data_IF_450715308802
#
_entry.id   IF_450715308802
#
_cell.length_a   1.000
_cell.length_b   1.000
_cell.length_c   1.000
_cell.angle_alpha   90.00
_cell.angle_beta   90.00
_cell.angle_gamma   90.00
#
_symmetry.space_group_name_H-M   'P 1'
#
loop_
_entity.id
_entity.type
_entity.pdbx_description
1 polymer ?
#
# COMPACT_ATOMS: atom_id res chain seq x y z
N UNK A 1 27.90 -5.56 9.16
CA UNK A 1 27.43 -6.03 7.60
C UNK A 1 26.57 -5.96 7.51
N UNK A 2 25.93 -4.96 6.77
CA UNK A 2 24.03 -4.60 6.61
C UNK A 2 23.74 -5.75 5.51
N UNK A 3 22.06 -5.95 6.41
CA UNK A 3 21.89 -7.08 5.36
C UNK A 3 21.07 -6.31 3.85
N UNK A 4 21.82 -7.69 3.24
CA UNK A 4 21.85 -7.33 1.88
C UNK A 4 20.39 -8.15 1.09
N UNK A 5 19.43 -7.42 0.92
CA UNK A 5 17.97 -7.37 0.26
C UNK A 5 18.49 -8.53 -1.23
N UNK A 6 19.00 -9.25 -1.43
CA UNK A 6 18.47 -10.01 -2.70
C UNK A 6 17.13 -10.48 -3.39
N UNK A 7 16.88 -9.78 -4.35
CA UNK A 7 15.56 -9.57 -4.73
C UNK A 7 15.44 -9.00 -6.37
N UNK A 8 14.47 -8.78 -6.79
CA UNK A 8 14.06 -8.68 -7.83
C UNK A 8 13.08 -7.10 -7.69
N UNK A 9 13.71 -6.12 -8.02
CA UNK A 9 12.81 -4.80 -7.58
C UNK A 9 11.55 -5.13 -8.63
N UNK A 10 10.67 -4.75 -7.99
CA UNK A 10 9.15 -4.15 -9.00
C UNK A 10 8.70 -3.03 -8.07
N UNK A 11 8.95 -2.02 -8.98
CA UNK A 11 8.10 -0.45 -8.85
C UNK A 11 6.99 -0.19 -9.61
N UNK A 12 5.94 -0.04 -9.06
CA UNK A 12 4.59 1.06 -9.99
C UNK A 12 4.61 1.60 -9.84
N UNK A 13 4.25 2.82 -10.59
CA UNK A 13 3.45 4.30 -10.49
C UNK A 13 2.32 3.84 -10.93
N UNK A 14 1.10 4.23 -10.28
CA UNK A 14 -0.13 4.78 -11.12
C UNK A 14 -0.39 4.80 -12.38
N UNK A 15 -1.57 4.39 -13.11
CA UNK A 15 -2.67 4.06 -12.74
C UNK A 15 -3.20 2.87 -12.47
N UNK A 16 -2.86 1.85 -12.90
CA UNK A 16 -2.74 0.49 -12.65
C UNK A 16 -2.95 0.02 -11.13
N UNK A 17 -4.85 0.00 -10.52
CA UNK A 17 -4.32 -0.41 -8.81
C UNK A 17 -3.93 -1.72 -8.48
N UNK A 18 -3.56 -2.30 -9.55
CA UNK A 18 -3.36 -3.82 -9.28
C UNK A 18 -1.51 -4.05 -9.44
N UNK A 19 -1.11 -4.27 -8.35
CA UNK A 19 -0.06 -4.93 -8.35
C UNK A 19 0.43 -6.48 -8.59
N UNK A 20 0.65 -7.15 -9.61
CA UNK A 20 0.69 -8.27 -9.77
C UNK A 20 2.20 -9.04 -8.93
N UNK A 21 1.83 -10.12 -8.11
CA UNK A 21 3.14 -10.39 -7.54
C UNK A 21 3.10 -12.27 -7.56
N UNK A 22 4.11 -12.78 -8.30
CA UNK A 22 4.07 -14.23 -8.28
C UNK A 22 3.81 -15.05 -6.87
N UNK A 23 2.86 -16.01 -7.14
CA UNK A 23 2.78 -16.90 -6.33
C UNK A 23 3.87 -17.31 -5.72
N UNK A 24 3.38 -18.45 -3.99
CA UNK A 24 4.76 -18.85 -3.77
C UNK A 24 5.69 -18.03 -2.88
N UNK A 25 5.46 -16.77 -3.26
CA UNK A 25 6.67 -15.62 -2.88
C UNK A 25 6.71 -15.18 -1.41
N UNK A 26 7.27 -14.75 -0.41
CA UNK A 26 7.62 -13.49 0.23
C UNK A 26 7.92 -12.26 -0.15
N UNK A 27 7.67 -11.10 -0.05
CA UNK A 27 7.89 -10.05 -0.54
C UNK A 27 8.00 -9.07 0.47
N UNK A 28 8.98 -7.88 0.56
CA UNK A 28 9.03 -6.91 1.43
C UNK A 28 8.47 -5.93 0.75
N UNK A 29 7.20 -5.31 1.09
CA UNK A 29 6.36 -4.18 0.27
C UNK A 29 6.87 -2.80 1.44
N UNK A 30 7.38 -2.10 0.73
CA UNK A 30 7.43 -0.56 1.13
C UNK A 30 6.33 0.28 -0.09
N UNK A 31 5.06 1.56 0.76
CA UNK A 31 4.70 1.85 0.28
C UNK A 31 4.21 3.25 1.02
N UNK A 32 4.30 3.95 -0.36
CA UNK A 32 3.83 5.56 -0.08
C UNK A 32 2.72 6.34 -0.61
N UNK A 33 2.30 6.94 0.29
CA UNK A 33 1.02 7.56 -0.17
C UNK A 33 1.16 8.75 -0.02
N UNK A 34 1.52 10.27 -0.94
CA UNK A 34 1.70 11.47 -0.70
C UNK A 34 0.21 12.01 -1.64
N UNK A 35 0.50 13.32 -1.31
CA UNK A 35 -0.18 14.78 -2.01
C UNK A 35 -1.81 13.71 -2.33
N UNK A 36 -2.05 13.63 -0.59
CA UNK A 36 -3.79 13.14 0.08
C UNK A 36 -3.99 14.59 -0.20
N UNK A 37 -5.58 14.80 -1.37
CA UNK A 37 -6.05 15.71 -0.91
C UNK A 37 -7.86 15.21 -0.58
N UNK A 38 -8.30 15.77 0.19
CA UNK A 38 -9.66 15.70 0.52
C UNK A 38 -11.04 16.87 0.79
N UNK A 39 -11.91 16.67 0.52
CA UNK A 39 -13.08 17.52 0.51
C UNK A 39 -13.28 17.82 2.28
N UNK A 40 -13.13 19.59 2.40
CA UNK A 40 -13.22 19.92 3.66
C UNK A 40 -14.44 20.33 4.08
N UNK A 41 -15.45 19.78 5.58
CA UNK A 41 -14.42 19.35 6.64
C UNK A 41 -14.30 18.29 6.79
N UNK A 42 -13.44 17.52 7.49
CA UNK A 42 -12.67 16.36 7.50
C UNK A 42 -13.17 15.84 9.32
N UNK A 43 -14.13 15.04 9.48
CA UNK A 43 -14.42 14.61 10.59
C UNK A 43 -14.07 13.44 11.16
N UNK A 44 -13.53 12.81 10.21
CA UNK A 44 -12.60 11.14 10.47
C UNK A 44 -11.79 11.35 9.77
N UNK A 45 -10.66 10.27 10.53
CA UNK A 45 -9.24 9.65 10.36
C UNK A 45 -9.44 9.51 8.56
N UNK A 46 -8.32 9.38 7.54
CA UNK A 46 -8.29 9.04 6.34
C UNK A 46 -7.45 7.62 7.33
N UNK A 47 -8.05 7.11 6.40
CA UNK A 47 -7.66 5.17 6.48
C UNK A 47 -7.33 4.59 5.17
N UNK A 48 -6.05 3.24 5.10
CA UNK A 48 -5.71 2.45 3.85
C UNK A 48 -5.53 1.46 4.72
N UNK A 49 -5.79 0.26 3.95
CA UNK A 49 -5.54 -1.18 4.22
C UNK A 49 -4.69 -1.59 2.88
N UNK A 50 -3.92 -2.45 3.24
CA UNK A 50 -3.34 -3.66 1.66
C UNK A 50 -3.91 -4.63 1.74
N UNK A 51 -4.70 -4.83 0.45
CA UNK A 51 -5.10 -6.09 0.43
C UNK A 51 -4.64 -7.46 -0.30
N UNK A 52 -4.77 -8.56 -0.31
CA UNK A 52 -3.89 -9.59 -0.98
C UNK A 52 -5.00 -10.62 -1.63
N UNK A 53 -5.58 -10.40 -2.81
CA UNK A 53 -6.36 -11.19 -3.66
C UNK A 53 -8.08 -10.89 -2.99
N UNK A 54 -7.99 -9.33 -2.70
CA UNK A 54 -9.22 -8.88 -1.96
C UNK A 54 -9.25 -8.95 -0.48
N UNK A 55 -8.28 -9.95 0.09
CA UNK A 55 -8.44 -10.30 1.64
C UNK A 55 -7.61 -9.32 2.23
N UNK A 56 -7.79 -8.68 3.38
CA UNK A 56 -6.92 -8.16 4.14
C UNK A 56 -5.45 -8.76 4.27
N UNK A 57 -4.64 -8.01 4.95
CA UNK A 57 -3.19 -8.08 5.04
C UNK A 57 -3.31 -7.54 6.68
N UNK A 58 -3.48 -8.68 7.52
CA UNK A 58 -3.05 -8.14 9.21
C UNK A 58 -2.11 -6.81 9.10
N UNK A 59 -2.76 -6.12 10.00
CA UNK A 59 -1.32 -4.93 10.31
C UNK A 59 -1.37 -3.82 9.59
N UNK A 60 -1.85 -3.94 8.00
CA UNK A 60 -1.53 -3.16 6.80
C UNK A 60 -2.44 -1.66 7.60
N UNK A 61 -2.88 -1.51 8.24
CA UNK A 61 -3.56 -0.57 9.28
C UNK A 61 -2.51 0.31 8.98
N UNK A 62 -2.75 1.82 8.19
CA UNK A 62 -2.51 3.43 8.47
C UNK A 62 -3.33 4.47 8.00
N UNK A 63 -3.18 5.41 9.54
CA UNK A 63 -4.49 6.56 9.42
C UNK A 63 -3.37 7.68 9.73
N UNK A 64 -3.95 9.00 9.34
CA UNK A 64 -4.21 10.60 9.10
C UNK A 64 -4.71 10.99 9.89
N UNK A 65 -4.61 11.90 11.02
CA UNK A 65 -6.17 12.60 11.68
C UNK A 65 -6.68 13.25 11.08
N UNK A 66 -7.88 13.53 11.83
CA UNK A 66 -9.34 14.39 10.94
C UNK A 66 -8.41 15.92 10.82
N UNK A 67 -9.02 16.67 9.98
CA UNK A 67 -8.80 17.94 9.82
C UNK A 67 -7.18 17.89 9.69
N UNK A 68 -6.06 17.19 9.04
CA UNK A 68 -4.93 16.65 8.82
C UNK A 68 -4.43 17.83 7.20
N UNK A 69 -3.70 18.83 7.17
CA UNK A 69 -3.73 20.07 6.00
C UNK A 69 -3.36 19.10 4.73
N UNK A 70 -3.87 19.90 3.62
CA UNK A 70 -3.49 19.16 2.23
C UNK A 70 -2.72 19.12 1.78
N UNK A 71 -2.36 17.96 1.64
CA UNK A 71 -0.67 17.53 0.99
C UNK A 71 0.00 16.33 2.20
N UNK A 72 -1.40 15.34 2.65
CA UNK A 72 -0.74 14.46 3.83
C UNK A 72 0.46 13.52 3.42
N UNK A 73 1.08 13.04 3.94
CA UNK A 73 1.86 11.75 3.59
C UNK A 73 1.73 10.87 4.57
N UNK A 74 1.51 9.71 3.90
CA UNK A 74 1.12 8.01 4.79
C UNK A 74 2.35 6.98 4.52
N UNK A 75 2.61 6.03 4.76
CA UNK A 75 3.55 5.11 4.44
C UNK A 75 3.53 3.90 5.43
N UNK A 76 3.78 2.74 4.57
CA UNK A 76 4.03 1.61 5.04
C UNK A 76 4.96 0.54 5.03
N UNK A 77 5.60 -0.34 5.25
CA UNK A 77 6.45 -1.54 5.14
C UNK A 77 5.94 -2.64 5.90
N UNK A 78 5.75 -3.72 5.34
CA UNK A 78 5.33 -4.91 5.51
C UNK A 78 5.84 -6.25 4.63
N UNK A 79 5.89 -7.39 5.40
CA UNK A 79 6.32 -8.71 4.87
C UNK A 79 4.46 -8.95 4.38
N UNK A 80 4.58 -9.61 3.07
CA UNK A 80 3.59 -9.98 2.39
C UNK A 80 3.81 -11.48 1.82
N UNK A 81 3.14 -12.54 2.00
CA UNK A 81 3.72 -13.93 1.54
C UNK A 81 2.37 -14.66 0.46
N UNK A 82 2.39 -14.60 -0.75
CA UNK A 82 1.77 -14.92 -1.50
C UNK A 82 1.37 -16.88 -1.48
N UNK A 83 0.01 -17.19 -1.35
CA UNK A 83 0.25 -18.89 -1.98
C UNK A 83 0.49 -18.98 -2.95
N UNK A 84 1.03 -20.78 -2.77
CA UNK A 84 1.64 -21.30 -3.76
C UNK A 84 0.15 -20.62 -5.56
N UNK A 85 1.24 -21.05 -6.56
CA UNK A 85 0.20 -20.90 -7.87
C UNK A 85 0.04 -20.08 -8.73
N UNK A 86 -0.93 -19.24 -8.96
CA UNK A 86 -1.36 -17.96 -10.23
C UNK A 86 -0.61 -17.27 -9.39
N UNK A 87 -0.62 -15.61 -10.23
CA UNK A 87 -0.26 -14.45 -9.37
C UNK A 87 -1.16 -13.73 -8.20
N UNK A 88 -1.04 -13.18 -7.43
CA UNK A 88 -1.44 -12.73 -6.15
C UNK A 88 -1.45 -11.14 -6.95
N UNK A 89 -2.56 -10.25 -6.69
CA UNK A 89 -2.92 -9.08 -6.85
C UNK A 89 -2.72 -8.56 -5.38
N UNK A 90 -2.29 -7.62 -5.26
CA UNK A 90 -1.92 -6.65 -3.99
C UNK A 90 -2.35 -5.27 -4.51
N UNK A 91 -2.94 -4.71 -3.51
CA UNK A 91 -3.83 -3.27 -3.55
C UNK A 91 -3.47 -2.27 -2.46
N UNK A 92 -3.57 -1.30 -2.59
CA UNK A 92 -3.72 -0.20 -1.45
C UNK A 92 -5.28 0.10 -1.45
N UNK A 93 -6.16 0.28 -0.26
CA UNK A 93 -7.47 0.27 -0.41
C UNK A 93 -7.61 1.45 0.56
N UNK A 94 -8.63 2.76 -0.12
CA UNK A 94 -9.22 3.42 0.96
C UNK A 94 -10.25 3.06 1.83
N UNK A 95 -9.97 2.68 2.95
CA UNK A 95 -11.39 2.50 4.10
C UNK A 95 -11.68 3.67 4.36
N UNK A 96 -11.72 4.87 4.09
CA UNK A 96 -12.38 5.66 4.85
C UNK A 96 -13.59 6.13 4.93
N UNK A 97 -14.49 6.83 5.35
CA UNK A 97 -16.17 7.32 5.23
C UNK A 97 -15.80 8.18 4.11
N UNK A 98 -15.15 8.32 3.09
CA UNK A 98 -15.62 9.49 2.52
C UNK A 98 -14.26 9.68 1.07
N UNK A 99 -14.20 10.24 0.38
CA UNK A 99 -13.84 10.23 -0.89
C UNK A 99 -12.07 10.78 -0.93
N UNK A 100 -11.00 10.25 -1.68
CA UNK A 100 -9.85 11.01 -1.69
C UNK A 100 -9.84 11.22 -3.28
N UNK A 101 -9.70 13.12 -3.30
CA UNK A 101 -9.44 13.33 -4.83
C UNK A 101 -8.21 13.30 -5.46
N UNK A 102 -7.19 13.26 -4.43
CA UNK A 102 -5.98 13.52 -5.36
C UNK A 102 -4.83 12.30 -4.24
N UNK A 103 -3.91 11.37 -4.76
CA UNK A 103 -3.48 10.37 -4.39
C UNK A 103 -2.00 9.99 -5.37
N UNK A 104 -1.50 10.65 -4.92
CA UNK A 104 0.17 9.79 -5.84
C UNK A 104 0.54 8.55 -4.21
N UNK A 105 0.24 7.20 -5.03
CA UNK A 105 0.87 5.87 -4.33
C UNK A 105 2.54 5.76 -4.93
N UNK A 106 3.67 5.20 -4.58
CA UNK A 106 4.12 4.36 -4.81
C UNK A 106 4.43 3.19 -4.56
N UNK A 107 4.88 2.40 -4.70
CA UNK A 107 5.48 0.71 -4.16
C UNK A 107 6.53 0.70 -4.26
N UNK A 108 7.72 0.26 -3.34
CA UNK A 108 8.77 -0.71 -3.43
C UNK A 108 8.44 -2.14 -3.04
N UNK A 109 8.95 -2.69 -4.21
CA UNK A 109 8.77 -4.44 -3.35
C UNK A 109 9.64 -5.29 -4.26
N UNK A 110 10.04 -6.09 -3.04
CA UNK A 110 11.76 -7.19 -3.43
C UNK A 110 10.82 -7.81 -3.11
N UNK A 111 11.15 -9.08 -3.41
CA UNK A 111 11.11 -10.47 -3.45
C UNK A 111 12.15 -10.71 -3.09
N UNK A 112 11.98 -11.35 -1.05
CA UNK A 112 12.70 -12.33 -0.85
C UNK A 112 12.69 -13.34 -0.52
N UNK A 113 12.06 -14.48 -1.10
CA UNK A 113 12.07 -16.00 -1.09
C UNK A 113 11.48 -16.60 -2.38
#
# INVERSE_FOLDING_TARGET
>A
MEPVISGTLITQTPPSPDIMLAGGHSYLVNWEASEITITLPQSASIQFILTLNGTEIQFSFVSAPPNSPVGIHTSGTMIVTTPPGPDSVLNLVNTSTFPINNLGVTFTIVAIT
#
